data_IF_085664994829
#
_entry.id   IF_085664994829
#
_cell.length_a   1.000
_cell.length_b   1.000
_cell.length_c   1.000
_cell.angle_alpha   90.00
_cell.angle_beta   90.00
_cell.angle_gamma   90.00
#
_symmetry.space_group_name_H-M   'P 1'
#
loop_
_entity.id
_entity.type
_entity.pdbx_description
1 polymer ?
#
# COMPACT_ATOMS: atom_id res chain seq x y z
N UNK A 1 -27.12 51.48 82.56
CA UNK A 1 -26.40 52.15 81.36
C UNK A 1 -25.72 50.91 80.90
N UNK A 2 -26.81 50.48 79.54
CA UNK A 2 -25.83 49.23 79.19
C UNK A 2 -25.40 49.66 77.59
N UNK A 3 -24.45 49.51 77.18
CA UNK A 3 -23.91 49.89 75.91
C UNK A 3 -23.90 48.64 75.26
N UNK A 4 -24.71 48.51 73.68
CA UNK A 4 -25.01 47.41 72.73
C UNK A 4 -24.05 47.60 71.61
N UNK A 5 -23.24 47.05 71.58
CA UNK A 5 -22.07 47.13 70.75
C UNK A 5 -22.12 46.08 69.47
N UNK A 6 -22.87 46.79 68.36
CA UNK A 6 -22.90 46.13 67.17
C UNK A 6 -21.50 45.66 66.19
N UNK A 7 -21.89 44.31 65.93
CA UNK A 7 -20.85 43.76 65.10
C UNK A 7 -21.50 44.17 63.61
N UNK A 8 -21.14 44.43 62.61
CA UNK A 8 -20.84 44.67 61.31
C UNK A 8 -20.49 43.42 61.17
N UNK A 9 -21.08 42.24 60.48
CA UNK A 9 -20.79 41.09 59.85
C UNK A 9 -20.36 41.38 58.37
N UNK A 10 -19.37 41.48 57.26
CA UNK A 10 -19.25 41.67 56.03
C UNK A 10 -19.37 40.36 55.45
N UNK A 11 -20.16 40.32 54.52
CA UNK A 11 -19.86 38.54 53.82
C UNK A 11 -18.43 38.99 53.05
N UNK A 12 -17.89 37.93 53.23
CA UNK A 12 -16.79 37.97 52.81
C UNK A 12 -16.83 37.04 51.41
N UNK A 13 -17.34 37.28 50.17
CA UNK A 13 -17.65 36.84 48.58
C UNK A 13 -16.79 36.24 48.00
N UNK A 14 -16.41 34.95 47.91
CA UNK A 14 -15.49 34.36 47.47
C UNK A 14 -15.85 34.09 46.01
N UNK A 15 -15.26 34.89 45.25
CA UNK A 15 -15.44 34.62 43.89
C UNK A 15 -14.89 33.51 43.51
N UNK A 16 -15.66 32.50 43.23
CA UNK A 16 -14.68 31.22 42.51
C UNK A 16 -15.01 31.13 41.15
N UNK A 17 -13.31 31.75 40.49
CA UNK A 17 -12.98 31.52 39.54
C UNK A 17 -12.88 30.00 38.78
N UNK A 18 -13.97 29.75 38.26
CA UNK A 18 -14.00 28.51 37.23
C UNK A 18 -13.21 29.11 35.77
N UNK A 19 -11.88 28.38 35.75
CA UNK A 19 -10.70 28.24 34.94
C UNK A 19 -11.58 27.11 33.96
N UNK A 20 -11.97 27.57 32.93
CA UNK A 20 -12.78 26.26 31.77
C UNK A 20 -11.88 26.70 30.81
N UNK A 21 -11.06 25.48 31.52
CA UNK A 21 -9.92 24.28 30.51
C UNK A 21 -10.57 24.56 29.35
N UNK A 22 -10.71 24.91 28.21
CA UNK A 22 -11.34 25.37 26.83
C UNK A 22 -9.80 24.13 26.42
N UNK A 23 -9.76 22.65 26.45
CA UNK A 23 -9.66 21.87 25.37
C UNK A 23 -10.17 22.58 24.40
N UNK A 24 -9.41 22.67 23.64
CA UNK A 24 -9.80 22.82 22.41
C UNK A 24 -8.72 21.26 22.05
N UNK A 25 -9.88 20.41 21.74
CA UNK A 25 -10.23 18.97 20.99
C UNK A 25 -9.23 19.46 19.77
N UNK A 26 -7.69 19.77 19.44
CA UNK A 26 -7.30 19.43 18.30
C UNK A 26 -7.58 18.16 17.72
N UNK A 27 -8.56 17.64 17.21
CA UNK A 27 -8.67 16.68 16.23
C UNK A 27 -7.84 17.08 15.21
N UNK A 28 -6.40 16.77 15.67
CA UNK A 28 -5.59 16.74 14.64
C UNK A 28 -6.23 15.02 13.85
N UNK A 29 -7.25 14.99 13.15
CA UNK A 29 -7.54 14.58 11.95
C UNK A 29 -6.33 13.07 12.26
N UNK A 30 -5.95 12.20 12.74
CA UNK A 30 -5.61 11.36 12.63
C UNK A 30 -6.15 10.64 11.36
N UNK A 31 -5.39 11.10 10.39
CA UNK A 31 -5.75 10.30 8.90
C UNK A 31 -5.18 8.69 9.15
N UNK A 32 -6.44 8.00 9.23
CA UNK A 32 -6.33 6.43 9.39
C UNK A 32 -5.85 5.95 7.98
N UNK A 33 -4.13 5.75 8.68
CA UNK A 33 -3.54 5.33 7.00
C UNK A 33 -3.71 4.01 6.19
N UNK A 34 -5.03 3.93 6.62
CA UNK A 34 -5.82 2.66 6.23
C UNK A 34 -6.82 3.07 4.83
N UNK A 35 -6.17 4.59 4.38
CA UNK A 35 -7.36 5.39 3.26
C UNK A 35 -5.99 4.94 2.21
N UNK A 36 -4.97 4.75 2.46
CA UNK A 36 -4.26 4.48 0.98
C UNK A 36 -4.32 3.01 0.82
N UNK A 37 -5.03 2.27 1.63
CA UNK A 37 -6.04 0.83 0.72
C UNK A 37 -7.40 0.81 1.24
N UNK A 38 -8.16 1.22 0.52
CA UNK A 38 -9.62 1.74 0.20
C UNK A 38 -10.15 0.30 0.35
N UNK A 39 -10.55 -1.14 0.81
CA UNK A 39 -11.03 -2.22 1.12
C UNK A 39 -12.44 -2.29 0.91
N UNK A 40 -12.84 -2.43 -0.24
CA UNK A 40 -14.74 -2.15 -0.19
C UNK A 40 -14.80 -3.07 -0.67
N UNK A 41 -15.88 -3.95 -0.78
CA UNK A 41 -16.22 -4.82 -1.87
C UNK A 41 -17.47 -4.10 -2.67
N UNK A 42 -17.41 -4.55 -3.99
CA UNK A 42 -17.50 -3.87 -5.49
C UNK A 42 -16.23 -3.17 -5.74
N UNK A 43 -15.74 -2.81 -5.22
CA UNK A 43 -14.23 -2.01 -5.70
C UNK A 43 -13.43 -2.77 -6.82
N UNK A 44 -12.99 -2.16 -7.48
CA UNK A 44 -12.02 -2.70 -8.55
C UNK A 44 -10.97 -1.53 -9.01
N UNK A 45 -10.04 -1.88 -9.46
CA UNK A 45 -8.97 -1.41 -10.29
C UNK A 45 -9.00 -1.64 -11.55
N UNK A 46 -8.31 -1.22 -12.36
CA UNK A 46 -7.90 -1.73 -14.20
C UNK A 46 -6.54 -1.28 -14.37
N UNK A 47 -5.60 -1.91 -14.59
CA UNK A 47 -4.46 -1.86 -14.91
C UNK A 47 -3.95 -1.97 -16.26
N UNK A 48 -3.21 -0.75 -16.96
CA UNK A 48 -2.56 -1.29 -18.06
C UNK A 48 -1.33 -1.87 -17.48
N UNK A 49 -1.02 -3.35 -17.95
CA UNK A 49 0.06 -4.15 -17.72
C UNK A 49 1.12 -4.08 -19.09
N UNK A 50 2.45 -3.81 -18.55
CA UNK A 50 3.30 -4.19 -19.91
C UNK A 50 4.12 -5.29 -19.08
N UNK A 51 4.91 -6.35 -19.52
CA UNK A 51 5.52 -7.44 -19.29
C UNK A 51 6.89 -7.90 -20.31
N UNK A 52 7.82 -8.14 -19.60
CA UNK A 52 8.93 -8.77 -20.49
C UNK A 52 9.46 -10.34 -19.44
N UNK A 53 9.30 -11.72 -20.35
CA UNK A 53 9.62 -12.22 -19.43
C UNK A 53 10.78 -12.88 -20.61
N UNK A 54 12.01 -13.22 -19.90
CA UNK A 54 13.23 -13.89 -20.41
C UNK A 54 13.31 -14.86 -20.03
N UNK A 55 13.12 -15.86 -20.94
CA UNK A 55 13.35 -17.79 -21.15
C UNK A 55 15.00 -17.86 -21.88
N UNK A 56 15.93 -18.42 -21.19
CA UNK A 56 17.22 -18.67 -21.53
C UNK A 56 18.00 -17.48 -23.12
N UNK A 57 17.58 -16.43 -22.32
CA UNK A 57 17.78 -15.45 -23.14
C UNK A 57 17.05 -14.60 -23.97
N UNK A 58 16.15 -15.37 -24.29
CA UNK A 58 15.15 -14.82 -25.06
C UNK A 58 13.75 -13.97 -24.72
N UNK A 59 13.21 -12.82 -25.07
CA UNK A 59 12.49 -12.28 -24.19
C UNK A 59 11.38 -12.05 -24.47
N UNK A 60 9.78 -12.78 -24.02
CA UNK A 60 8.47 -12.66 -25.07
C UNK A 60 8.39 -11.22 -23.82
N UNK A 61 7.56 -10.28 -24.94
CA UNK A 61 6.49 -9.04 -24.37
C UNK A 61 5.27 -9.22 -24.55
N UNK A 62 4.30 -9.11 -23.36
CA UNK A 62 3.31 -9.00 -23.45
C UNK A 62 2.69 -7.81 -23.02
N UNK A 63 1.52 -7.27 -23.79
CA UNK A 63 0.50 -6.25 -23.13
C UNK A 63 -0.82 -6.23 -23.10
N UNK A 64 -1.39 -6.04 -22.05
CA UNK A 64 -2.57 -6.10 -21.54
C UNK A 64 -3.33 -5.17 -20.11
N UNK A 65 -4.49 -5.91 -20.28
CA UNK A 65 -5.29 -4.85 -19.29
C UNK A 65 -5.53 -6.18 -17.92
N UNK A 66 -5.30 -5.97 -16.49
CA UNK A 66 -5.89 -6.19 -15.66
C UNK A 66 -6.73 -5.94 -14.70
N UNK A 67 -7.93 -6.41 -14.85
CA UNK A 67 -8.92 -6.00 -13.71
C UNK A 67 -8.86 -6.80 -12.07
N UNK A 68 -8.38 -5.90 -11.21
CA UNK A 68 -8.63 -6.85 -9.60
C UNK A 68 -9.69 -6.14 -8.92
N UNK A 69 -10.70 -6.64 -8.89
CA UNK A 69 -11.96 -6.61 -8.30
C UNK A 69 -12.01 -7.27 -6.64
N UNK A 70 -12.34 -6.29 -5.57
CA UNK A 70 -13.10 -7.06 -4.54
C UNK A 70 -14.00 -7.47 -4.70
N UNK A 71 -14.38 -8.83 -4.13
CA UNK A 71 -15.64 -9.59 -4.90
C UNK A 71 -16.71 -10.03 -3.30
N UNK A 72 -16.13 -10.26 -2.72
CA UNK A 72 -16.59 -10.68 -1.29
C UNK A 72 -15.63 -10.14 0.02
N UNK A 73 -16.44 -10.42 1.32
CA UNK A 73 -15.51 -10.06 2.70
C UNK A 73 -16.07 -10.71 3.44
N UNK A 74 -15.37 -11.49 4.49
CA UNK A 74 -15.59 -12.46 5.38
C UNK A 74 -14.59 -11.75 6.71
N UNK A 75 -14.79 -12.27 8.02
CA UNK A 75 -13.39 -12.00 9.02
C UNK A 75 -13.41 -13.61 9.26
N UNK A 76 -11.67 -13.08 9.75
CA UNK A 76 -10.78 -14.35 9.45
C UNK A 76 -11.27 -15.25 11.15
N UNK A 77 -10.64 -16.27 11.40
CA UNK A 77 -10.41 -16.77 12.82
C UNK A 77 -9.88 -15.85 13.60
N UNK A 78 -9.04 -14.63 13.69
CA UNK A 78 -8.68 -13.80 14.41
C UNK A 78 -9.55 -12.41 14.07
N UNK A 79 -10.58 -12.16 13.83
CA UNK A 79 -11.84 -11.42 13.84
C UNK A 79 -11.44 -9.98 12.57
N UNK A 80 -10.37 -10.26 11.89
CA UNK A 80 -9.69 -9.36 10.74
C UNK A 80 -10.54 -9.33 9.45
N UNK A 81 -11.32 -8.56 8.66
CA UNK A 81 -11.27 -8.43 7.53
C UNK A 81 -10.73 -8.27 6.75
N UNK A 82 -11.01 -9.95 5.82
CA UNK A 82 -10.53 -10.53 4.50
C UNK A 82 -11.59 -9.88 3.37
N UNK A 83 -11.36 -9.33 2.30
CA UNK A 83 -11.88 -9.30 1.23
C UNK A 83 -11.39 -10.73 0.15
N UNK A 84 -12.51 -10.95 -0.55
CA UNK A 84 -11.87 -11.47 -1.57
C UNK A 84 -11.90 -10.92 -2.92
N UNK A 85 -10.05 -11.21 -3.57
CA UNK A 85 -9.92 -10.34 -4.88
C UNK A 85 -10.12 -11.59 -6.05
N UNK A 86 -11.07 -11.26 -7.24
CA UNK A 86 -10.64 -11.60 -8.05
C UNK A 86 -9.73 -11.01 -9.17
N UNK A 87 -8.86 -11.26 -10.15
CA UNK A 87 -8.10 -10.93 -11.13
C UNK A 87 -8.66 -11.48 -12.57
N UNK A 88 -9.05 -10.81 -12.84
CA UNK A 88 -9.22 -11.00 -14.55
C UNK A 88 -8.28 -10.57 -15.59
N UNK A 89 -7.89 -10.73 -17.02
CA UNK A 89 -7.03 -10.49 -18.11
C UNK A 89 -8.22 -10.04 -19.09
N UNK A 90 -7.82 -9.33 -19.88
CA UNK A 90 -7.87 -9.01 -21.77
C UNK A 90 -7.04 -8.49 -21.82
N UNK A 91 -6.86 -8.73 -23.45
CA UNK A 91 -5.75 -8.13 -24.37
C UNK A 91 -6.08 -6.76 -24.59
N UNK A 92 -7.21 -6.27 -25.13
CA UNK A 92 -7.69 -5.34 -25.31
C UNK A 92 -8.87 -4.44 -24.63
N UNK A 93 -9.23 -3.65 -25.02
CA UNK A 93 -10.46 -2.77 -24.57
C UNK A 93 -11.66 -3.82 -25.03
N UNK A 94 -11.63 -4.19 -26.28
CA UNK A 94 -12.95 -4.75 -26.96
C UNK A 94 -13.20 -6.08 -26.49
N UNK A 95 -12.21 -6.89 -25.82
CA UNK A 95 -11.68 -7.86 -25.10
C UNK A 95 -12.92 -8.24 -23.82
N UNK A 96 -13.44 -9.48 -24.08
CA UNK A 96 -13.85 -9.74 -22.51
C UNK A 96 -13.02 -10.11 -21.32
N UNK A 97 -13.11 -10.13 -20.49
CA UNK A 97 -12.07 -10.41 -19.50
C UNK A 97 -12.45 -11.38 -18.84
N UNK A 98 -11.29 -12.20 -18.63
CA UNK A 98 -11.13 -13.47 -18.80
C UNK A 98 -10.72 -13.70 -17.47
N UNK A 99 -10.75 -14.63 -16.48
CA UNK A 99 -10.81 -14.97 -15.37
C UNK A 99 -9.18 -15.18 -14.96
N UNK A 100 -8.55 -14.57 -14.22
CA UNK A 100 -7.06 -15.66 -13.96
C UNK A 100 -6.98 -16.39 -12.55
N UNK A 101 -7.13 -16.07 -11.96
CA UNK A 101 -6.85 -16.30 -10.24
C UNK A 101 -7.88 -15.44 -9.39
N UNK A 102 -7.74 -16.17 -8.00
CA UNK A 102 -7.88 -15.99 -6.59
C UNK A 102 -7.34 -15.16 -5.65
N UNK A 103 -7.04 -14.03 -4.95
CA UNK A 103 -6.37 -13.72 -4.05
C UNK A 103 -7.26 -12.91 -3.09
N UNK A 104 -6.78 -12.96 -1.40
CA UNK A 104 -7.44 -12.21 -0.63
C UNK A 104 -6.46 -11.09 -0.06
N UNK A 105 -7.06 -10.57 0.27
CA UNK A 105 -6.50 -9.27 1.46
C UNK A 105 -6.82 -9.13 2.72
N UNK A 106 -5.87 -9.32 3.87
CA UNK A 106 -6.47 -9.04 5.01
C UNK A 106 -6.18 -7.83 5.43
N UNK A 107 -6.99 -6.84 6.27
CA UNK A 107 -6.35 -5.69 6.73
C UNK A 107 -6.95 -5.24 8.44
N UNK A 108 -6.05 -4.89 9.29
CA UNK A 108 -6.52 -4.47 9.92
C UNK A 108 -5.47 -3.13 10.20
N UNK A 109 -5.86 -2.45 11.84
CA UNK A 109 -5.02 -1.15 12.17
C UNK A 109 -3.88 -1.10 11.81
N UNK A 110 -2.78 -2.05 12.07
CA UNK A 110 -1.63 -2.34 12.06
C UNK A 110 -1.07 -2.48 10.27
N UNK A 111 -1.96 -3.40 9.37
CA UNK A 111 -0.54 -3.82 8.36
C UNK A 111 -2.20 -3.98 7.48
N UNK A 112 -1.72 -4.45 6.32
CA UNK A 112 -2.45 -5.13 5.02
C UNK A 112 -1.76 -5.91 4.68
N UNK A 113 -1.62 -7.68 4.58
CA UNK A 113 -1.62 -8.23 4.41
C UNK A 113 -2.01 -8.87 3.44
N UNK A 114 -1.64 -9.32 1.93
CA UNK A 114 -2.47 -9.60 0.71
C UNK A 114 -1.69 -11.08 0.61
N UNK A 115 -2.34 -12.63 0.53
CA UNK A 115 -2.31 -13.38 -0.28
C UNK A 115 -2.36 -13.25 -1.83
N UNK A 116 -0.85 -13.65 -2.61
CA UNK A 116 -0.97 -13.57 -3.82
C UNK A 116 -0.52 -14.96 -4.38
N UNK A 117 -0.99 -16.36 -4.77
CA UNK A 117 -0.99 -17.39 -4.63
C UNK A 117 -0.44 -18.36 -3.76
N UNK A 118 -0.92 -18.38 -2.74
CA UNK A 118 -0.81 -18.58 -1.42
C UNK A 118 0.63 -18.06 -1.39
N UNK A 119 1.07 -17.10 -1.34
CA UNK A 119 2.17 -16.43 -0.19
C UNK A 119 1.72 -15.17 -0.12
N UNK A 120 1.78 -15.23 1.47
CA UNK A 120 1.13 -14.09 2.42
C UNK A 120 2.54 -12.74 2.17
N UNK A 121 2.40 -11.67 1.78
CA UNK A 121 3.04 -10.37 1.75
C UNK A 121 2.75 -9.40 2.77
N UNK A 122 3.39 -8.44 3.36
CA UNK A 122 2.95 -7.79 4.23
C UNK A 122 2.92 -6.30 3.24
N UNK A 123 1.69 -5.87 2.91
CA UNK A 123 1.99 -4.68 1.27
C UNK A 123 2.24 -3.06 2.00
N UNK A 124 1.53 -3.28 3.35
CA UNK A 124 1.71 -1.81 4.16
C UNK A 124 1.85 -2.18 5.76
N UNK A 125 2.54 -1.62 6.36
CA UNK A 125 2.68 -1.30 7.66
C UNK A 125 1.86 -0.30 8.06
N UNK A 126 0.90 -0.01 9.09
CA UNK A 126 0.31 0.67 9.65
C UNK A 126 0.62 1.76 11.29
N UNK A 127 0.43 2.93 11.69
CA UNK A 127 0.30 3.91 10.71
C UNK A 127 1.19 3.79 9.84
N UNK A 128 1.34 4.94 8.59
CA UNK A 128 2.34 5.07 7.81
C UNK A 128 2.72 6.34 8.42
N UNK A 129 4.46 5.98 8.10
CA UNK A 129 5.09 7.42 8.55
C UNK A 129 6.54 6.86 7.58
N UNK A 130 6.92 8.60 7.68
CA UNK A 130 8.35 8.33 6.45
C UNK A 130 9.29 7.84 7.18
N UNK A 131 9.94 6.89 6.11
CA UNK A 131 11.12 6.21 6.60
C UNK A 131 10.86 4.58 7.15
N UNK A 132 9.64 4.47 7.46
CA UNK A 132 8.86 3.29 8.12
C UNK A 132 9.93 1.62 7.33
N UNK A 133 10.50 0.97 8.21
CA UNK A 133 10.77 -0.42 7.09
C UNK A 133 10.16 -1.53 8.12
N UNK A 134 9.70 -2.52 7.18
CA UNK A 134 9.36 -3.90 7.46
C UNK A 134 9.37 -4.83 6.77
N UNK A 135 9.35 -6.26 7.38
CA UNK A 135 9.68 -7.04 6.85
C UNK A 135 8.13 -7.91 5.77
N UNK A 136 8.15 -7.60 4.80
CA UNK A 136 7.26 -7.75 3.68
C UNK A 136 7.11 -9.71 3.97
N UNK A 137 7.67 -10.33 4.06
CA UNK A 137 8.04 -11.77 3.47
C UNK A 137 7.53 -12.50 5.23
N UNK A 138 7.37 -11.23 6.69
CA UNK A 138 7.29 -12.24 7.96
C UNK A 138 6.16 -13.40 7.66
N UNK A 139 5.34 -13.35 6.88
CA UNK A 139 4.06 -14.59 7.17
C UNK A 139 4.55 -15.57 5.97
N UNK A 140 5.80 -15.60 5.00
CA UNK A 140 5.95 -16.62 4.30
C UNK A 140 6.73 -17.35 4.80
N UNK A 141 7.51 -18.21 3.75
CA UNK A 141 8.95 -18.68 3.94
C UNK A 141 9.81 -18.22 2.65
N UNK A 142 10.16 -17.40 2.46
CA UNK A 142 11.07 -16.99 0.78
C UNK A 142 12.54 -16.10 1.75
N UNK A 143 12.32 -15.84 3.54
CA UNK A 143 13.49 -15.23 4.10
C UNK A 143 12.86 -13.63 4.25
N UNK A 144 13.30 -12.77 4.85
CA UNK A 144 13.51 -11.50 4.73
C UNK A 144 13.74 -10.81 4.10
N UNK A 145 12.52 -9.93 3.65
CA UNK A 145 12.49 -9.08 2.44
C UNK A 145 11.86 -7.33 2.82
N UNK A 146 13.13 -6.62 3.05
CA UNK A 146 12.96 -5.09 3.75
C UNK A 146 12.38 -4.37 3.06
N UNK A 147 11.22 -4.05 3.24
CA UNK A 147 10.57 -2.80 2.21
C UNK A 147 10.45 -1.56 3.23
N UNK A 148 10.79 -0.27 2.33
CA UNK A 148 11.00 0.66 3.24
C UNK A 148 9.71 2.02 2.56
N UNK A 149 9.12 2.28 3.24
CA UNK A 149 8.02 3.96 2.79
C UNK A 149 9.34 4.74 2.24
N UNK A 150 9.25 5.06 1.67
CA UNK A 150 10.46 6.27 0.69
C UNK A 150 9.83 7.55 0.76
N UNK A 151 8.62 7.87 0.00
CA UNK A 151 7.58 8.66 0.27
C UNK A 151 6.26 8.82 0.63
N UNK A 152 6.04 9.90 1.03
CA UNK A 152 4.29 9.80 1.91
C UNK A 152 4.19 11.24 1.61
N UNK A 153 2.71 11.40 1.09
CA UNK A 153 2.10 12.59 0.57
C UNK A 153 2.82 13.55 -0.63
N UNK A 154 3.04 12.46 -1.73
CA UNK A 154 3.51 13.32 -2.54
C UNK A 154 2.43 13.03 -4.05
N UNK A 155 2.58 13.95 -4.59
CA UNK A 155 1.95 13.66 -5.89
C UNK A 155 2.44 13.14 -7.45
N UNK A 156 1.63 12.34 -7.80
CA UNK A 156 2.48 11.05 -8.78
C UNK A 156 1.12 11.20 -9.73
N UNK A 157 1.82 11.14 -11.50
CA UNK A 157 0.84 11.49 -12.30
C UNK A 157 1.17 9.67 -13.15
N UNK A 158 0.02 9.31 -13.32
CA UNK A 158 -0.08 7.74 -14.42
C UNK A 158 -0.71 7.98 -15.35
N UNK A 159 -0.34 7.52 -16.32
CA UNK A 159 -1.50 7.69 -17.73
C UNK A 159 -2.10 8.79 -17.58
N UNK A 160 -1.58 9.93 -17.72
CA UNK A 160 -2.00 11.62 -17.28
C UNK A 160 -3.46 11.84 -16.45
N UNK A 161 -3.07 11.07 -15.01
CA UNK A 161 -4.07 11.31 -14.33
C UNK A 161 -3.09 11.34 -12.91
N UNK A 162 -3.36 12.54 -12.18
CA UNK A 162 -2.57 12.96 -11.21
C UNK A 162 -3.48 12.57 -9.61
N UNK A 163 -2.90 11.81 -8.62
CA UNK A 163 -3.15 11.54 -7.76
C UNK A 163 -2.42 12.54 -6.41
N UNK A 164 -2.79 13.14 -5.88
CA UNK A 164 -2.51 14.15 -4.95
C UNK A 164 -1.64 13.89 -3.87
N UNK A 165 -2.13 12.59 -3.32
CA UNK A 165 -1.32 11.79 -2.08
C UNK A 165 -1.42 10.75 -2.42
N UNK A 166 -0.11 10.59 -2.44
CA UNK A 166 0.52 9.49 -2.81
C UNK A 166 1.72 8.65 -1.93
N UNK A 167 1.92 7.10 -1.12
CA UNK A 167 2.74 6.62 -0.84
C UNK A 167 4.11 6.38 -1.61
N UNK A 168 5.03 5.33 -1.55
CA UNK A 168 5.81 4.68 -2.40
C UNK A 168 6.89 3.89 -1.35
N UNK A 169 6.32 2.23 -1.72
CA UNK A 169 6.97 1.53 -0.88
C UNK A 169 7.98 1.29 -1.78
N UNK A 170 9.17 1.13 -1.91
CA UNK A 170 10.46 0.54 -2.06
C UNK A 170 10.50 -0.65 -1.28
N UNK A 171 10.21 -2.01 -2.28
CA UNK A 171 10.33 -3.29 -2.02
C UNK A 171 11.93 -3.69 -1.82
N UNK A 172 12.88 -3.63 -3.04
CA UNK A 172 13.95 -3.91 -3.37
C UNK A 172 14.71 -3.27 -4.30
N UNK A 173 15.86 -2.17 -4.41
CA UNK A 173 16.32 -2.08 -5.01
C UNK A 173 18.28 -2.40 -4.92
N UNK A 174 18.21 -3.66 -5.53
CA UNK A 174 19.31 -3.90 -5.27
C UNK A 174 20.07 -4.84 -7.08
N UNK A 175 21.09 -4.17 -7.39
CA UNK A 175 21.73 -4.63 -8.60
C UNK A 175 23.12 -4.45 -8.22
N UNK A 176 23.60 -6.05 -8.55
CA UNK A 176 24.81 -6.61 -7.68
C UNK A 176 25.70 -6.47 -8.80
N UNK A 177 25.19 -6.19 -10.28
CA UNK A 177 25.99 -5.90 -11.80
C UNK A 177 26.48 -7.23 -12.74
N UNK A 178 26.46 -8.50 -11.65
CA UNK A 178 27.62 -9.39 -12.19
C UNK A 178 25.97 -10.91 -12.26
N UNK A 179 25.88 -11.04 -11.05
CA UNK A 179 24.61 -12.15 -11.11
C UNK A 179 23.19 -11.58 -11.39
N UNK A 180 22.63 -10.41 -10.79
CA UNK A 180 21.19 -10.46 -10.60
C UNK A 180 20.76 -8.90 -10.91
N UNK A 181 19.89 -8.47 -10.97
CA UNK A 181 19.23 -7.34 -10.21
C UNK A 181 17.63 -7.55 -9.95
N UNK A 182 17.38 -7.00 -8.53
CA UNK A 182 16.15 -7.00 -7.96
C UNK A 182 15.73 -5.52 -7.77
N UNK A 183 14.91 -4.99 -8.53
CA UNK A 183 14.26 -3.58 -8.17
C UNK A 183 12.47 -3.55 -8.46
N UNK A 184 12.25 -3.48 -7.13
CA UNK A 184 10.71 -3.83 -7.03
C UNK A 184 9.92 -2.58 -6.46
N UNK A 185 8.83 -1.64 -6.31
CA UNK A 185 8.11 -0.49 -5.90
C UNK A 185 6.95 -0.56 -6.39
N UNK A 186 6.19 0.03 -5.11
CA UNK A 186 4.44 0.02 -4.93
C UNK A 186 4.50 1.20 -5.04
N UNK A 187 2.93 1.93 -5.75
CA UNK A 187 2.59 3.23 -5.35
C UNK A 187 1.65 3.64 -4.40
N UNK A 188 0.93 3.98 -4.28
CA UNK A 188 -0.55 3.95 -3.41
C UNK A 188 -0.99 5.09 -3.44
N UNK A 189 -2.16 5.53 -4.49
CA UNK A 189 -2.89 6.66 -3.51
C UNK A 189 -4.21 6.83 -2.97
N UNK A 190 -4.05 7.46 -1.88
CA UNK A 190 -5.22 7.96 -0.91
C UNK A 190 -6.50 7.72 -1.68
N UNK A 191 -7.35 6.65 -0.80
CA UNK A 191 -8.77 6.43 -1.13
C UNK A 191 -8.88 5.80 -2.51
N UNK A 192 -7.62 5.25 -2.77
CA UNK A 192 -7.41 4.60 -4.49
C UNK A 192 -7.13 3.17 -3.87
N UNK A 193 -6.08 2.84 -3.62
CA UNK A 193 -5.23 1.99 -3.66
C UNK A 193 -4.13 1.65 -4.27
N UNK A 194 -3.25 1.24 -4.91
CA UNK A 194 -2.30 0.48 -5.81
C UNK A 194 -2.58 1.44 -7.13
N UNK A 195 -1.78 2.31 -7.40
CA UNK A 195 -1.87 3.00 -8.86
C UNK A 195 -0.40 2.52 -9.25
N UNK A 196 0.45 2.08 -8.92
CA UNK A 196 1.51 2.08 -9.86
C UNK A 196 2.47 0.35 -9.11
N UNK A 197 2.97 -0.35 -9.69
CA UNK A 197 3.53 -1.34 -9.49
C UNK A 197 4.56 -1.25 -10.36
N UNK A 198 5.93 -1.60 -10.41
CA UNK A 198 7.25 -2.02 -10.69
C UNK A 198 7.82 -3.39 -10.07
N UNK A 199 8.51 -3.70 -11.42
CA UNK A 199 9.01 -5.06 -11.03
C UNK A 199 10.06 -5.58 -11.43
N UNK A 200 11.74 -5.76 -11.77
CA UNK A 200 12.61 -6.05 -12.33
C UNK A 200 13.27 -6.65 -12.16
N UNK A 201 13.09 -8.26 -12.14
CA UNK A 201 14.36 -9.07 -11.55
C UNK A 201 14.55 -10.12 -12.25
N UNK A 202 15.77 -9.86 -12.42
CA UNK A 202 16.52 -10.60 -13.81
C UNK A 202 17.70 -11.31 -13.20
N UNK A 203 18.30 -12.21 -13.88
CA UNK A 203 19.19 -13.31 -13.09
C UNK A 203 19.92 -13.15 -15.07
N UNK A 204 21.41 -12.39 -14.51
CA UNK A 204 22.79 -12.21 -15.56
C UNK A 204 23.10 -13.48 -15.64
N UNK A 205 23.56 -13.47 -17.31
CA UNK A 205 24.67 -14.75 -17.49
C UNK A 205 25.86 -14.52 -16.48
N UNK A 206 26.10 -15.80 -16.17
CA UNK A 206 27.35 -16.26 -15.10
C UNK A 206 27.95 -17.18 -15.96
N UNK A 207 28.67 -17.65 -17.32
CA UNK A 207 29.32 -18.16 -17.98
C UNK A 207 30.70 -17.34 -18.39
N UNK A 208 31.76 -18.06 -18.41
CA UNK A 208 32.97 -17.52 -19.17
C UNK A 208 32.86 -16.49 -19.96
N UNK A 209 32.13 -16.69 -21.24
CA UNK A 209 31.41 -15.84 -22.49
C UNK A 209 30.77 -14.71 -22.04
N UNK A 210 30.02 -14.20 -20.56
CA UNK A 210 29.23 -13.14 -20.75
C UNK A 210 29.16 -12.95 -19.43
N UNK A 211 30.49 -13.58 -18.48
CA UNK A 211 30.20 -12.71 -16.60
C UNK A 211 30.74 -11.32 -16.97
N UNK A 212 29.96 -10.47 -16.38
CA UNK A 212 30.11 -9.43 -15.94
C UNK A 212 29.54 -8.25 -17.65
N UNK A 213 28.87 -8.79 -18.60
CA UNK A 213 28.24 -8.06 -19.75
C UNK A 213 26.57 -7.56 -19.57
N UNK A 214 26.15 -8.35 -18.04
CA UNK A 214 24.85 -8.33 -17.59
C UNK A 214 23.38 -8.27 -18.63
N UNK A 215 24.15 -9.74 -19.55
CA UNK A 215 23.37 -10.18 -20.56
C UNK A 215 22.67 -11.38 -19.68
N UNK A 216 20.92 -10.85 -19.89
CA UNK A 216 20.08 -11.26 -19.23
C UNK A 216 19.90 -12.71 -19.65
N UNK A 217 19.38 -13.72 -19.17
CA UNK A 217 19.50 -15.07 -19.06
C UNK A 217 18.36 -15.55 -18.85
N UNK A 218 17.68 -15.18 -17.77
CA UNK A 218 16.27 -15.64 -16.87
C UNK A 218 15.67 -14.37 -16.28
N UNK A 219 14.25 -14.28 -15.82
CA UNK A 219 13.70 -13.15 -15.29
C UNK A 219 12.42 -12.59 -15.73
N UNK A 220 11.97 -11.56 -15.21
CA UNK A 220 10.60 -10.80 -15.84
C UNK A 220 10.93 -9.28 -15.57
N UNK A 221 10.55 -8.42 -16.31
CA UNK A 221 10.73 -7.08 -15.94
C UNK A 221 9.02 -6.81 -16.14
N UNK A 222 8.18 -6.41 -15.37
CA UNK A 222 6.45 -6.15 -15.04
C UNK A 222 6.61 -4.46 -14.96
N UNK A 223 5.91 -3.91 -15.42
CA UNK A 223 4.99 -2.72 -15.08
C UNK A 223 3.33 -2.90 -14.65
N UNK A 224 3.14 -1.91 -14.19
CA UNK A 224 1.52 -2.02 -13.74
C UNK A 224 1.12 -0.61 -13.63
N UNK A 225 0.05 0.05 -14.62
CA UNK A 225 -0.23 1.59 -14.39
C UNK A 225 -1.74 1.33 -14.73
N UNK A 226 -2.20 2.34 -12.93
CA UNK A 226 -3.61 2.37 -13.27
C UNK A 226 -4.18 2.91 -14.64
N UNK A 227 -5.52 2.36 -15.24
CA UNK A 227 -6.28 3.22 -16.31
C UNK A 227 -7.50 3.65 -15.92
N UNK A 228 -8.26 3.01 -14.94
CA UNK A 228 -9.54 3.44 -14.32
C UNK A 228 -9.42 2.70 -13.03
N UNK A 229 -10.63 2.75 -12.45
CA UNK A 229 -11.07 2.57 -10.98
C UNK A 229 -12.54 2.95 -10.53
N UNK A 230 -13.62 2.22 -9.85
CA UNK A 230 -14.82 2.15 -9.55
C UNK A 230 -15.24 1.53 -8.97
N UNK A 231 -16.99 1.41 -8.53
CA UNK A 231 -17.33 0.46 -7.79
C UNK A 231 -18.25 0.22 -8.41
N UNK A 232 -18.62 -1.31 -8.61
CA UNK A 232 -19.39 -2.34 -9.53
C UNK A 232 -20.83 -2.49 -8.31
#
# INVERSE_FOLDING_TARGET
VKHFRRYLILPFLTGILIVACNSSDDETSRSTSTEYFPAKTGSYLVYDVYEIIYTLSVPETLQYQLKVAMVDKFLNTEGDSTFVIHRSRRNTEADSWTYQDTWSVRKNTQEVVMNEGNISYVKLKLPVSADLEWDGNVYNTLGKDEYTLEELKVSKTYNGQTFADCLTVNQNDNDDFIVYLDQRKEVYAKNIGLVYKETTQLNYCTKDDCLGEQKVESGTIYQQTIATYGVE
#
